data_IF_987022001843
#
_entry.id   IF_987022001843
#
_cell.length_a   1.000
_cell.length_b   1.000
_cell.length_c   1.000
_cell.angle_alpha   90.00
_cell.angle_beta   90.00
_cell.angle_gamma   90.00
#
_symmetry.space_group_name_H-M   'P 1'
#
loop_
_entity.id
_entity.type
_entity.pdbx_description
1 polymer ?
#
# COMPACT_ATOMS: atom_id res chain seq x y z
N UNK A 1 -2.97 -0.16 20.09
CA UNK A 1 -3.38 -0.82 19.25
C UNK A 1 -3.29 -0.45 17.85
N UNK A 2 -2.55 -1.08 16.94
CA UNK A 2 -3.03 -0.38 15.16
C UNK A 2 -4.26 -1.14 14.89
N UNK A 3 -4.22 -0.36 13.81
CA UNK A 3 -5.66 -0.09 12.84
C UNK A 3 -5.50 0.01 12.01
N UNK A 4 -5.34 -1.60 11.57
CA UNK A 4 -5.00 -2.07 10.63
C UNK A 4 -6.08 -2.08 9.25
N UNK A 5 -5.61 -1.43 8.04
CA UNK A 5 -6.50 -1.32 7.50
C UNK A 5 -6.71 -2.48 6.05
N UNK A 6 -7.69 -2.80 5.23
CA UNK A 6 -7.68 -3.69 4.19
C UNK A 6 -7.84 -3.20 2.81
N UNK A 7 -6.89 -2.96 2.28
CA UNK A 7 -7.46 -2.08 0.98
C UNK A 7 -6.81 -3.01 -0.41
N UNK A 8 -7.05 -3.01 -1.60
CA UNK A 8 -6.76 -3.63 -3.08
C UNK A 8 -6.11 -2.97 -3.68
N UNK A 9 -4.92 -3.02 -4.56
CA UNK A 9 -3.44 -2.56 -5.31
C UNK A 9 -4.73 -2.23 -6.58
N UNK A 10 -4.21 -1.14 -6.41
CA UNK A 10 -5.19 -0.39 -7.47
C UNK A 10 -4.12 -0.37 -8.83
N UNK A 11 -2.88 -0.36 -8.81
CA UNK A 11 -1.71 -0.27 -9.63
C UNK A 11 -0.33 -0.14 -8.78
N UNK A 12 0.72 -0.91 -9.00
CA UNK A 12 1.78 -0.36 -8.68
C UNK A 12 2.74 -0.68 -9.61
N UNK A 13 4.08 0.21 -9.64
CA UNK A 13 4.90 0.48 -10.84
C UNK A 13 6.40 -0.43 -10.40
N UNK A 14 6.64 -1.35 -11.09
CA UNK A 14 7.97 -2.13 -9.86
C UNK A 14 9.37 -1.31 -10.48
N UNK A 15 9.36 -0.70 -11.37
CA UNK A 15 10.38 0.30 -11.70
C UNK A 15 10.69 1.34 -10.97
N UNK A 16 9.55 2.31 -10.74
CA UNK A 16 9.52 3.39 -10.29
C UNK A 16 9.34 3.31 -8.58
N UNK A 17 8.34 2.03 -7.96
CA UNK A 17 8.70 1.36 -6.77
C UNK A 17 7.49 2.14 -5.94
N UNK A 18 6.21 2.57 -7.00
CA UNK A 18 5.05 2.60 -5.60
C UNK A 18 4.15 2.61 -6.40
N UNK A 19 2.67 2.80 -6.50
CA UNK A 19 1.09 2.71 -6.56
C UNK A 19 0.38 3.47 -5.90
N UNK A 20 -0.63 2.81 -6.37
CA UNK A 20 -1.71 3.01 -5.11
C UNK A 20 -2.75 1.81 -4.90
N UNK A 21 -2.99 2.03 -3.23
CA UNK A 21 -3.61 1.07 -3.08
C UNK A 21 -5.52 2.01 -3.10
N UNK A 22 -6.50 0.98 -3.31
CA UNK A 22 -7.93 1.96 -2.99
C UNK A 22 -8.43 0.84 -1.79
N UNK A 23 -8.99 2.29 -1.00
CA UNK A 23 -9.77 1.55 0.36
C UNK A 23 -10.90 2.01 0.34
N UNK A 24 -12.10 0.99 0.86
CA UNK A 24 -13.30 1.34 0.69
C UNK A 24 -13.62 2.91 1.56
N UNK A 25 -14.31 3.78 1.47
CA UNK A 25 -14.87 4.58 1.94
C UNK A 25 -13.70 5.74 2.37
N UNK A 26 -13.00 5.98 0.73
CA UNK A 26 -11.93 6.58 1.25
C UNK A 26 -11.22 6.90 -0.42
N UNK A 27 -10.09 7.98 -0.43
CA UNK A 27 -9.40 7.89 -1.57
C UNK A 27 -8.52 7.24 -1.40
N UNK A 28 -7.59 6.94 -2.59
CA UNK A 28 -6.91 5.85 -3.00
C UNK A 28 -5.46 6.48 -2.56
N UNK A 29 -5.04 5.36 -1.66
CA UNK A 29 -3.57 5.69 -0.80
C UNK A 29 -2.42 5.67 -1.36
N UNK A 30 -1.15 6.48 -1.63
CA UNK A 30 0.27 6.27 -2.11
C UNK A 30 0.66 5.17 -1.06
N UNK A 31 1.54 4.56 -2.05
CA UNK A 31 2.43 3.33 -1.51
C UNK A 31 3.96 2.82 -2.34
N UNK A 32 4.49 3.31 -1.14
CA UNK A 32 5.51 2.94 -1.88
C UNK A 32 6.44 1.85 -1.95
N UNK A 33 7.39 0.89 -2.34
CA UNK A 33 8.39 -0.58 -2.09
C UNK A 33 8.75 -0.62 -0.78
N UNK A 34 9.41 1.10 0.21
CA UNK A 34 9.98 0.94 1.58
C UNK A 34 8.63 0.23 2.48
N UNK A 35 7.48 0.96 1.68
CA UNK A 35 6.55 0.89 3.21
C UNK A 35 5.76 -1.12 2.91
N UNK A 36 6.31 -1.97 2.15
CA UNK A 36 5.95 -3.16 1.72
C UNK A 36 6.51 -3.94 2.95
N UNK A 37 6.09 -4.58 3.90
CA UNK A 37 6.63 -5.19 4.66
C UNK A 37 6.74 -7.23 4.01
N UNK A 38 7.93 -7.53 3.82
CA UNK A 38 8.13 -8.72 4.09
C UNK A 38 9.89 -8.97 3.31
N UNK A 39 10.04 -9.81 2.86
CA UNK A 39 11.85 -10.37 2.56
C UNK A 39 11.74 -10.46 0.75
N UNK A 40 12.49 -9.97 -0.07
CA UNK A 40 13.05 -10.33 -1.33
C UNK A 40 11.59 -9.59 -1.64
N UNK A 41 11.63 -9.93 -3.26
CA UNK A 41 10.74 -8.83 -3.57
C UNK A 41 9.67 -8.48 -3.06
N UNK A 42 9.34 -6.89 -3.27
CA UNK A 42 8.32 -6.15 -2.62
C UNK A 42 7.34 -5.76 -3.95
N UNK A 43 7.32 -6.44 -4.82
CA UNK A 43 6.11 -5.59 -6.09
C UNK A 43 4.65 -6.04 -5.16
N UNK A 44 3.85 -5.56 -5.92
CA UNK A 44 2.60 -5.53 -5.56
C UNK A 44 2.03 -5.72 -6.97
N UNK A 45 0.87 -6.31 -7.25
CA UNK A 45 -0.27 -6.85 -8.24
C UNK A 45 -1.51 -6.35 -8.40
N UNK A 46 -1.99 -5.82 -9.06
CA UNK A 46 -3.22 -5.29 -9.28
C UNK A 46 -4.19 -5.95 -9.00
N UNK A 47 -4.94 -5.69 -7.99
CA UNK A 47 -6.40 -6.48 -7.71
C UNK A 47 -5.76 -7.10 -6.36
N UNK A 48 -4.79 -6.88 -5.88
CA UNK A 48 -4.14 -7.83 -4.93
C UNK A 48 -4.93 -7.20 -3.57
N UNK A 49 -5.08 -8.15 -2.81
CA UNK A 49 -5.54 -7.71 -1.43
C UNK A 49 -4.72 -7.41 -0.16
N UNK A 50 -4.57 -6.41 0.42
CA UNK A 50 -3.04 -6.19 1.09
C UNK A 50 -4.02 -5.49 2.50
N UNK A 51 -2.97 -5.53 3.83
CA UNK A 51 -2.98 -4.90 4.76
C UNK A 51 -2.10 -3.82 5.24
N UNK A 52 -3.03 -2.82 6.03
CA UNK A 52 -2.11 -1.62 5.79
C UNK A 52 -2.36 -1.10 7.00
N UNK A 53 -1.41 -0.03 7.37
CA UNK A 53 -2.18 1.25 8.31
C UNK A 53 -2.01 2.47 7.83
N UNK A 54 -2.48 3.51 7.64
CA UNK A 54 -2.75 4.86 7.40
C UNK A 54 -1.56 5.65 7.70
N UNK A 55 -0.68 6.00 7.25
CA UNK A 55 -0.08 7.33 7.66
C UNK A 55 -0.14 8.38 6.68
N UNK A 56 0.82 9.24 6.90
CA UNK A 56 1.41 10.60 6.21
C UNK A 56 2.58 11.00 6.11
N UNK A 57 2.61 11.17 4.73
CA UNK A 57 3.80 11.34 3.96
C UNK A 57 3.52 12.67 3.16
N UNK A 58 4.71 12.61 2.65
CA UNK A 58 4.68 14.83 1.78
C UNK A 58 3.45 14.41 0.99
N UNK A 59 3.33 13.67 0.33
CA UNK A 59 2.38 13.82 -1.01
C UNK A 59 1.17 13.35 -0.09
N UNK A 60 0.73 13.61 1.30
CA UNK A 60 -0.55 13.06 2.29
C UNK A 60 -0.56 11.81 2.28
N UNK A 61 -1.67 11.33 2.67
CA UNK A 61 -2.17 10.07 3.62
C UNK A 61 -1.42 9.12 2.42
N UNK A 62 -0.81 8.25 3.19
CA UNK A 62 0.00 7.30 2.13
C UNK A 62 -0.14 5.51 3.37
N UNK A 63 -0.62 4.62 2.63
CA UNK A 63 -0.19 2.90 3.50
C UNK A 63 0.67 2.69 3.81
N UNK A 64 0.81 2.44 5.06
CA UNK A 64 2.33 2.17 5.54
C UNK A 64 2.43 0.56 5.79
N UNK A 65 3.33 0.16 6.40
CA UNK A 65 3.32 -1.61 6.87
C UNK A 65 2.67 -2.30 5.71
N UNK A 66 2.41 -2.19 4.65
CA UNK A 66 1.71 -2.95 3.57
C UNK A 66 2.09 -4.35 3.74
N UNK A 67 1.51 -5.42 4.10
CA UNK A 67 1.37 -6.53 4.08
C UNK A 67 0.55 -7.41 3.26
N UNK A 68 1.02 -8.02 1.78
CA UNK A 68 -0.06 -8.61 0.67
C UNK A 68 -0.30 -9.79 1.18
N UNK A 69 -1.81 -9.78 1.30
CA UNK A 69 -2.50 -11.14 1.62
C UNK A 69 -2.49 -12.61 0.57
#
# INVERSE_FOLDING_TARGET
MSDQLIGTVKWFNDEKGYGFIRREGGSDLFVHFRSIVGTGRRGLVEGQKVRFTLGEGQKGPQAENVVPE
#
